data_IF_369694430803
#
_entry.id   IF_369694430803
#
_cell.length_a   1.000
_cell.length_b   1.000
_cell.length_c   1.000
_cell.angle_alpha   90.00
_cell.angle_beta   90.00
_cell.angle_gamma   90.00
#
_symmetry.space_group_name_H-M   'P 1'
#
loop_
_entity.id
_entity.type
_entity.pdbx_description
1 polymer ?
#
# COMPACT_ATOMS: atom_id res chain seq x y z
N UNK A 1 -15.30 1.79 -9.01
CA UNK A 1 -15.87 0.25 -8.00
C UNK A 1 -17.75 0.81 -7.98
N UNK A 2 -18.37 -0.19 -8.50
CA UNK A 2 -20.10 -0.07 -8.23
C UNK A 2 -20.21 -0.81 -7.04
N UNK A 3 -21.49 -0.82 -6.67
CA UNK A 3 -22.07 -1.34 -5.82
C UNK A 3 -21.95 -2.95 -5.57
N UNK A 4 -22.13 -3.42 -6.75
CA UNK A 4 -21.49 -4.90 -6.68
C UNK A 4 -20.07 -5.20 -6.73
N UNK A 5 -19.40 -4.44 -6.19
CA UNK A 5 -17.80 -4.59 -6.76
C UNK A 5 -17.40 -4.53 -8.38
N UNK A 6 -17.94 -4.39 -9.46
CA UNK A 6 -17.39 -4.01 -11.02
C UNK A 6 -16.69 -3.14 -10.54
N UNK A 7 -15.43 -2.82 -11.35
CA UNK A 7 -14.40 -2.00 -11.33
C UNK A 7 -14.83 -1.72 -13.20
N UNK A 8 -14.91 -0.07 -13.24
CA UNK A 8 -14.40 0.58 -14.43
C UNK A 8 -13.98 2.23 -14.54
N UNK A 9 -13.24 2.05 -15.59
CA UNK A 9 -11.79 2.86 -16.20
C UNK A 9 -12.47 3.79 -17.48
N UNK A 10 -12.53 4.29 -17.40
CA UNK A 10 -12.87 5.45 -18.18
C UNK A 10 -14.34 5.14 -18.80
N UNK A 11 -15.00 4.84 -18.25
CA UNK A 11 -16.84 4.15 -18.45
C UNK A 11 -16.65 2.88 -19.26
N UNK A 12 -15.53 1.97 -19.08
CA UNK A 12 -15.42 0.88 -19.80
C UNK A 12 -15.65 -0.11 -18.70
N UNK A 13 -15.95 -1.17 -18.71
CA UNK A 13 -15.93 -2.04 -17.57
C UNK A 13 -14.62 -2.97 -17.36
N UNK A 14 -13.95 -3.12 -16.18
CA UNK A 14 -12.96 -3.98 -16.15
C UNK A 14 -12.81 -5.33 -15.33
N UNK A 15 -13.27 -5.78 -15.67
CA UNK A 15 -13.65 -7.54 -15.18
C UNK A 15 -12.73 -8.54 -14.78
N UNK A 16 -10.90 -8.14 -15.00
CA UNK A 16 -10.21 -9.36 -14.66
C UNK A 16 -9.59 -8.50 -13.37
N UNK A 17 -10.59 -7.62 -12.79
CA UNK A 17 -9.99 -6.64 -11.40
C UNK A 17 -11.28 -6.83 -10.62
N UNK A 18 -12.63 -7.38 -11.26
CA UNK A 18 -13.68 -7.77 -10.37
C UNK A 18 -13.26 -8.57 -8.78
N UNK A 19 -13.93 -8.20 -8.07
CA UNK A 19 -14.16 -8.16 -6.79
C UNK A 19 -12.76 -8.16 -5.76
N UNK A 20 -11.55 -7.26 -5.91
CA UNK A 20 -10.58 -6.74 -6.00
C UNK A 20 -11.32 -5.28 -4.62
N UNK A 21 -11.33 -5.51 -3.50
CA UNK A 21 -11.42 -4.54 -2.78
C UNK A 21 -10.91 -3.45 -2.79
N UNK A 22 -9.32 -3.49 -3.05
CA UNK A 22 -8.46 -2.28 -3.11
C UNK A 22 -7.66 -1.65 -3.97
N UNK A 23 -7.98 -0.61 -4.60
CA UNK A 23 -7.70 0.35 -5.95
C UNK A 23 -5.78 -0.18 -4.91
N UNK A 24 -4.71 -0.32 -5.86
CA UNK A 24 -3.08 0.05 -5.60
C UNK A 24 -2.81 1.17 -6.95
N UNK A 25 -2.07 2.09 -6.73
CA UNK A 25 -1.35 2.45 -7.53
C UNK A 25 0.02 2.68 -7.41
N UNK A 26 0.72 2.53 -8.83
CA UNK A 26 2.03 2.38 -8.89
C UNK A 26 2.70 3.00 -8.74
N UNK A 27 2.53 4.31 -8.92
CA UNK A 27 3.02 5.46 -8.68
C UNK A 27 2.91 6.62 -7.15
N UNK A 28 1.90 5.67 -5.85
CA UNK A 28 2.22 6.05 -4.98
C UNK A 28 1.81 5.24 -3.97
N UNK A 29 2.80 5.47 -2.57
CA UNK A 29 2.42 4.32 -1.68
C UNK A 29 1.30 4.46 -0.82
N UNK A 30 0.63 5.68 -0.99
CA UNK A 30 -0.73 6.10 -0.16
C UNK A 30 -2.06 5.17 -0.05
N UNK A 31 -1.92 4.17 -1.34
CA UNK A 31 -2.99 3.11 -1.20
C UNK A 31 -2.87 1.77 -0.35
N UNK A 32 -1.17 1.55 -0.15
CA UNK A 32 -0.89 0.59 1.05
C UNK A 32 -2.19 0.68 2.26
N UNK A 33 -2.28 1.76 2.29
CA UNK A 33 -2.89 2.13 3.82
C UNK A 33 -4.30 1.45 4.07
N UNK A 34 -4.91 1.20 2.40
CA UNK A 34 -6.17 0.21 2.45
C UNK A 34 -5.88 -0.76 2.86
N UNK A 35 -5.42 -1.53 2.38
CA UNK A 35 -5.31 -2.96 2.94
C UNK A 35 -4.85 -3.05 4.57
N UNK A 36 -3.85 -2.29 4.88
CA UNK A 36 -3.44 -1.98 6.16
C UNK A 36 -4.32 -1.78 7.51
N UNK A 37 -5.14 -0.70 6.66
CA UNK A 37 -6.58 -0.30 7.38
C UNK A 37 -7.55 -1.55 7.51
N UNK A 38 -7.92 -2.07 6.45
CA UNK A 38 -9.25 -2.81 6.60
C UNK A 38 -8.75 -4.26 7.26
N UNK A 39 -7.39 -4.30 7.12
CA UNK A 39 -7.27 -5.78 7.72
C UNK A 39 -6.72 -5.79 9.09
N UNK A 40 -6.17 -4.52 9.54
CA UNK A 40 -5.79 -4.48 11.29
C UNK A 40 -4.93 -5.25 11.36
N UNK A 41 -4.13 -6.14 10.74
CA UNK A 41 -3.68 -7.10 11.48
C UNK A 41 -2.70 -7.28 12.47
N UNK A 42 -2.70 -7.97 13.38
CA UNK A 42 -1.60 -7.86 14.73
C UNK A 42 -0.19 -8.24 14.34
N UNK A 43 0.77 -7.65 15.20
CA UNK A 43 2.00 -8.24 14.95
C UNK A 43 2.15 -9.47 14.79
N UNK A 44 2.97 -9.89 13.71
CA UNK A 44 3.18 -11.29 13.55
C UNK A 44 2.24 -11.88 12.55
N UNK A 45 1.05 -11.42 12.51
CA UNK A 45 -0.16 -11.71 11.38
C UNK A 45 0.20 -11.16 9.40
N UNK A 46 -0.23 -12.03 8.93
CA UNK A 46 -0.19 -11.65 7.73
C UNK A 46 -1.14 -11.83 6.75
N UNK A 47 -1.39 -11.43 5.62
CA UNK A 47 -2.89 -11.56 4.73
C UNK A 47 -2.41 -11.55 3.28
N UNK A 48 -3.14 -12.12 2.48
CA UNK A 48 -3.06 -12.00 1.07
C UNK A 48 -4.01 -11.33 0.86
N UNK A 49 -3.89 -10.49 -0.20
CA UNK A 49 -4.81 -9.76 -0.98
C UNK A 49 -4.92 -9.49 -2.26
N UNK A 50 -5.68 -9.23 -2.95
CA UNK A 50 -5.70 -8.82 -4.14
C UNK A 50 -6.33 -7.62 -4.52
N UNK A 51 -5.61 -6.66 -5.49
CA UNK A 51 -5.51 -5.38 -5.85
C UNK A 51 -5.94 -4.95 -6.82
N UNK A 52 -7.13 -3.91 -7.25
CA UNK A 52 -7.00 -3.32 -9.16
C UNK A 52 -5.87 -2.42 -8.96
N UNK A 53 -4.83 -3.14 -9.56
CA UNK A 53 -3.53 -2.34 -9.81
C UNK A 53 -3.74 -1.37 -10.91
N UNK A 54 -3.66 -0.19 -10.63
CA UNK A 54 -3.50 1.00 -11.47
C UNK A 54 -1.97 1.09 -12.06
N UNK A 55 -1.75 0.25 -12.94
CA UNK A 55 -0.35 0.61 -13.90
C UNK A 55 0.04 1.79 -14.09
N UNK A 56 1.18 2.74 -14.16
CA UNK A 56 2.08 3.77 -14.77
C UNK A 56 3.13 3.19 -15.77
N UNK A 57 3.33 3.78 -16.76
CA UNK A 57 2.60 4.98 -17.37
C UNK A 57 1.15 4.60 -18.32
N UNK A 58 1.25 3.24 -18.46
CA UNK A 58 0.37 3.33 -19.30
C UNK A 58 -1.67 2.81 -18.38
N UNK A 59 -1.96 3.69 -17.50
CA UNK A 59 -3.22 3.19 -17.30
C UNK A 59 -3.63 2.44 -17.30
N UNK A 60 -3.64 1.08 -17.42
CA UNK A 60 -4.33 0.02 -16.94
C UNK A 60 -4.93 -0.78 -15.92
N UNK A 61 -5.88 -1.10 -15.42
CA UNK A 61 -6.53 -2.24 -14.34
C UNK A 61 -5.49 -3.57 -14.43
N UNK A 62 -5.03 -3.79 -13.64
CA UNK A 62 -4.51 -5.19 -13.64
C UNK A 62 -4.50 -5.68 -12.02
N UNK A 63 -5.16 -6.86 -12.25
CA UNK A 63 -4.69 -7.66 -10.86
C UNK A 63 -3.73 -7.75 -9.87
N UNK A 64 -3.53 -7.63 -9.07
CA UNK A 64 -1.94 -7.82 -8.00
C UNK A 64 -2.22 -8.32 -7.22
N UNK A 65 -1.61 -9.32 -6.97
CA UNK A 65 -1.86 -10.33 -5.82
C UNK A 65 -0.62 -9.62 -4.56
N UNK A 66 -1.02 -9.58 -3.93
CA UNK A 66 0.11 -8.67 -2.74
C UNK A 66 -0.31 -9.40 -1.51
N UNK A 67 1.17 -9.39 -0.53
CA UNK A 67 1.27 -10.00 0.78
C UNK A 67 1.51 -8.90 1.80
N UNK A 68 0.71 -8.83 2.94
CA UNK A 68 1.28 -8.04 3.68
C UNK A 68 1.28 -8.71 5.34
N UNK A 69 2.84 -8.49 5.89
CA UNK A 69 3.23 -9.13 7.02
C UNK A 69 3.17 -8.41 8.00
N UNK A 70 2.33 -8.03 9.02
CA UNK A 70 2.99 -7.20 10.35
C UNK A 70 3.62 -7.70 11.05
N UNK A 71 5.12 -6.61 10.79
CA UNK A 71 6.16 -7.21 11.81
C UNK A 71 6.13 -6.63 12.61
N UNK A 72 5.58 -5.40 13.53
CA UNK A 72 5.71 -5.10 14.75
C UNK A 72 4.68 -3.77 14.34
N UNK A 73 4.29 -2.57 15.67
CA UNK A 73 3.20 -1.63 15.77
C UNK A 73 3.60 -0.96 14.14
N UNK A 74 4.53 -0.36 13.66
CA UNK A 74 4.93 0.48 12.96
C UNK A 74 5.59 0.12 11.29
N UNK A 75 5.59 -1.29 11.70
CA UNK A 75 6.15 -1.78 9.93
C UNK A 75 5.75 -3.17 9.79
N UNK A 76 5.70 -3.21 8.08
CA UNK A 76 5.12 -4.19 7.25
C UNK A 76 5.85 -4.78 6.32
N UNK A 77 5.81 -5.78 6.32
CA UNK A 77 6.64 -6.50 5.19
C UNK A 77 5.18 -6.39 3.82
N UNK A 78 5.84 -5.92 2.81
CA UNK A 78 4.82 -5.92 1.93
C UNK A 78 5.91 -6.92 0.43
N UNK A 79 5.06 -7.79 0.46
CA UNK A 79 5.38 -8.33 -1.13
C UNK A 79 3.58 -8.24 -1.96
N UNK A 80 4.79 -8.42 -3.38
CA UNK A 80 4.13 -8.35 -4.70
C UNK A 80 4.80 -9.42 -6.08
N UNK A 81 3.86 -9.98 -6.94
CA UNK A 81 4.82 -10.62 -7.80
C UNK A 81 5.03 -12.17 -7.44
N UNK A 82 4.44 -12.99 -6.81
CA UNK A 82 5.08 -13.92 -6.12
C UNK A 82 6.23 -13.73 -5.38
N UNK A 83 6.10 -12.43 -4.76
CA UNK A 83 7.43 -12.27 -3.79
C UNK A 83 8.73 -11.91 -4.05
N UNK A 84 8.62 -12.00 -6.02
CA UNK A 84 9.91 -11.55 -6.63
C UNK A 84 9.63 -9.55 -6.30
N UNK A 85 9.22 -9.07 -5.88
CA UNK A 85 9.39 -7.72 -5.37
C UNK A 85 8.50 -7.44 -3.87
N UNK A 86 9.60 -7.27 -2.77
CA UNK A 86 9.53 -7.21 -1.66
C UNK A 86 10.40 -5.93 -1.33
N UNK A 87 9.57 -5.46 -0.26
CA UNK A 87 10.10 -4.12 0.72
C UNK A 87 9.47 -3.81 2.22
N UNK A 88 10.08 -3.27 2.82
CA UNK A 88 9.52 -2.82 4.31
C UNK A 88 8.98 -1.51 4.95
N UNK A 89 7.91 -1.50 4.67
CA UNK A 89 7.02 -0.56 4.63
C UNK A 89 6.99 -0.17 6.15
N UNK A 90 7.40 1.69 6.10
CA UNK A 90 6.92 1.94 7.84
C UNK A 90 5.57 2.63 7.94
N UNK A 91 5.05 2.70 8.71
CA UNK A 91 3.54 3.57 8.71
C UNK A 91 3.68 4.25 9.96
N UNK A 92 2.86 5.45 10.13
CA UNK A 92 2.34 5.90 11.41
C UNK A 92 0.92 5.52 12.29
N UNK A 93 0.97 5.72 12.84
CA UNK A 93 -0.16 4.92 13.86
C UNK A 93 -1.60 5.12 13.42
N UNK A 94 -1.86 6.01 11.71
CA UNK A 94 -3.10 6.28 11.02
C UNK A 94 -3.03 5.52 10.11
N UNK A 95 -1.72 4.69 10.10
CA UNK A 95 -1.54 3.49 8.88
C UNK A 95 -0.96 4.30 7.23
N UNK A 96 -0.75 5.80 7.25
CA UNK A 96 -0.03 5.83 6.35
C UNK A 96 1.84 5.43 5.84
N UNK A 97 1.70 5.29 5.06
CA UNK A 97 3.42 4.65 4.60
C UNK A 97 3.84 6.22 4.81
N UNK A 98 5.02 6.09 5.50
CA UNK A 98 5.64 7.05 5.74
C UNK A 98 6.92 7.12 5.41
N UNK A 99 7.94 6.01 5.26
CA UNK A 99 8.69 5.65 4.72
C UNK A 99 8.52 4.63 3.80
N UNK A 100 9.17 3.99 2.27
CA UNK A 100 9.03 3.40 1.52
C UNK A 100 10.54 3.55 1.16
N UNK A 101 11.41 2.63 1.57
CA UNK A 101 13.05 2.39 1.17
C UNK A 101 12.86 2.44 -0.55
N UNK A 102 13.89 3.48 -0.90
CA UNK A 102 14.30 3.70 -2.40
C UNK A 102 12.96 4.17 -3.27
N UNK A 103 11.86 4.96 -2.43
CA UNK A 103 10.87 4.92 -3.54
C UNK A 103 10.03 6.24 -2.78
N UNK A 104 9.87 6.51 -1.58
CA UNK A 104 8.82 7.43 -1.20
C UNK A 104 9.60 7.77 0.24
N UNK A 105 9.85 8.99 0.92
CA UNK A 105 10.01 9.14 2.13
C UNK A 105 8.85 10.21 2.68
N UNK A 106 8.11 10.54 3.45
CA UNK A 106 7.16 11.70 3.93
C UNK A 106 8.30 12.59 4.06
N UNK A 107 8.30 13.89 3.45
CA UNK A 107 9.00 14.85 3.94
C UNK A 107 8.09 16.16 5.22
N UNK A 108 8.21 16.07 6.33
CA UNK A 108 7.66 17.27 7.44
C UNK A 108 8.03 18.14 7.39
N UNK A 109 7.36 18.66 6.63
CA UNK A 109 7.72 20.25 6.88
C UNK A 109 6.94 20.64 8.35
N UNK A 110 7.70 20.38 9.43
CA UNK A 110 7.59 20.83 10.66
C UNK A 110 8.57 21.16 11.11
N UNK A 111 8.93 22.12 12.31
CA UNK A 111 10.67 22.46 12.69
C UNK A 111 10.96 21.07 13.53
N UNK A 112 12.58 21.29 13.08
CA UNK A 112 13.32 20.46 13.46
C UNK A 112 13.39 20.11 14.74
N UNK A 113 12.76 19.28 15.39
CA UNK A 113 13.26 19.04 16.93
C UNK A 113 14.56 19.03 17.30
N UNK A 114 15.45 20.19 17.86
CA UNK A 114 16.85 20.12 18.21
C UNK A 114 17.10 19.23 18.54
N UNK A 115 18.51 18.30 17.88
CA UNK A 115 19.62 17.37 18.53
C UNK A 115 20.30 18.20 19.34
N UNK A 116 19.59 18.36 20.89
CA UNK A 116 20.76 18.58 22.25
C UNK A 116 21.46 17.62 21.81
N UNK A 117 22.73 17.49 21.15
CA UNK A 117 24.57 16.97 21.46
C UNK A 117 24.32 17.71 22.88
N UNK A 118 24.40 16.74 23.74
CA UNK A 118 24.81 16.56 24.91
C UNK A 118 26.61 16.49 24.93
N UNK A 119 27.22 17.26 25.56
CA UNK A 119 29.12 17.61 25.39
C UNK A 119 29.52 16.94 25.72
#
# INVERSE_FOLDING_TARGET
VDSDRRWWLNGSECPNVAGCFDIDMAFSPSTNTLPIRRLNLQPGDAAVVRAAWLRFPEFALEPLVQRYSRIDLATYRYESGGGVFTRTLRTNSAGFVVSYPEFWEVVHSGPAANQRRSL
#
